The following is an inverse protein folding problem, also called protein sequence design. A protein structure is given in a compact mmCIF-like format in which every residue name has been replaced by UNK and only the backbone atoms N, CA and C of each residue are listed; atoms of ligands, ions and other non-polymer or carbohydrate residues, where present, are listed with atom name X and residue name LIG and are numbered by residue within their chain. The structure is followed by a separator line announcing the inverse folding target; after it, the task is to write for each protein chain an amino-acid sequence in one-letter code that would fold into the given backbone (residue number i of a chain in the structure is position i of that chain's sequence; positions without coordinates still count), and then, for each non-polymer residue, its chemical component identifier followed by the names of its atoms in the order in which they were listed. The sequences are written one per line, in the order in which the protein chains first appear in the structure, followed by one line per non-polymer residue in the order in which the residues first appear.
data_IF_128721588621
#
_entry.id   IF_128721588621
#
_cell.length_a   1.000
_cell.length_b   1.000
_cell.length_c   1.000
_cell.angle_alpha   90.00
_cell.angle_beta   90.00
_cell.angle_gamma   90.00
#
_symmetry.space_group_name_H-M   'P 1'
#
loop_
_entity.id
_entity.type
_entity.pdbx_description
1 polymer ?
#
# COMPACT_ATOMS: atom_id res chain seq x y z
N UNK A 1 11.66 77.72 -1.27
CA UNK A 1 11.01 77.90 0.18
C UNK A 1 10.18 77.90 0.41
N UNK A 2 9.79 76.70 1.45
CA UNK A 2 8.63 76.55 2.14
C UNK A 2 7.56 75.34 1.53
N UNK A 3 7.46 74.15 2.48
CA UNK A 3 7.37 74.36 4.25
C UNK A 3 7.71 72.86 4.42
N UNK A 4 8.32 72.47 5.42
CA UNK A 4 8.11 70.68 5.91
C UNK A 4 6.70 70.44 6.47
N UNK A 5 5.84 69.61 5.77
CA UNK A 5 4.77 69.07 6.76
C UNK A 5 5.45 67.81 7.31
N UNK A 6 5.58 67.55 8.64
CA UNK A 6 5.85 65.95 9.65
C UNK A 6 4.27 65.17 9.90
N UNK A 7 4.13 64.59 9.75
CA UNK A 7 3.32 63.57 10.38
C UNK A 7 3.59 62.26 10.12
N UNK A 8 3.79 61.38 10.83
CA UNK A 8 3.36 60.51 11.54
C UNK A 8 3.30 58.91 10.99
N UNK A 9 3.71 58.02 11.60
CA UNK A 9 3.91 56.36 11.66
C UNK A 9 2.58 55.64 11.38
N UNK A 10 2.37 54.50 10.19
CA UNK A 10 1.35 53.72 10.11
C UNK A 10 1.63 52.50 9.76
N UNK A 11 2.54 51.45 10.72
CA UNK A 11 2.82 50.02 10.76
C UNK A 11 1.60 48.98 10.36
N UNK A 12 1.95 48.12 9.36
CA UNK A 12 0.83 47.61 9.14
C UNK A 12 1.57 46.19 8.89
N UNK A 13 1.48 45.57 9.81
CA UNK A 13 1.81 43.81 9.83
C UNK A 13 0.94 43.47 8.60
N UNK A 14 1.24 42.81 7.27
CA UNK A 14 0.66 41.99 6.73
C UNK A 14 0.69 40.76 7.06
N UNK A 15 -0.20 40.06 8.27
CA UNK A 15 0.21 38.95 8.85
C UNK A 15 -1.00 38.35 8.20
N UNK A 16 -1.65 37.83 7.06
CA UNK A 16 -2.46 37.15 6.83
C UNK A 16 -2.21 35.96 6.06
N UNK A 17 -2.79 34.55 6.47
CA UNK A 17 -2.87 33.69 5.58
C UNK A 17 -2.15 32.38 5.72
N UNK A 18 -1.92 32.44 7.03
CA UNK A 18 -1.27 31.07 7.00
C UNK A 18 -2.60 30.21 7.88
N UNK A 19 -3.74 30.05 6.92
CA UNK A 19 -3.81 28.95 6.70
C UNK A 19 -3.54 27.65 6.14
N UNK A 20 -3.52 26.72 6.97
CA UNK A 20 -3.33 25.63 7.15
C UNK A 20 -4.13 24.86 6.89
N UNK A 21 -4.79 24.42 5.94
CA UNK A 21 -6.21 23.89 5.41
C UNK A 21 -5.37 22.63 5.47
N UNK A 22 -5.96 22.21 7.33
CA UNK A 22 -5.86 20.66 7.38
C UNK A 22 -6.92 19.81 6.74
N UNK A 23 -6.45 19.65 5.57
CA UNK A 23 -7.67 18.46 4.68
C UNK A 23 -7.89 17.55 5.79
N UNK A 24 -9.13 16.93 6.88
CA UNK A 24 -9.58 16.47 6.88
C UNK A 24 -9.61 14.78 6.97
N UNK A 25 -9.53 14.26 8.02
CA UNK A 25 -9.41 12.41 7.53
C UNK A 25 -10.34 12.18 6.21
N UNK A 26 -10.16 11.78 5.18
CA UNK A 26 -11.03 11.22 4.26
C UNK A 26 -11.17 9.72 4.42
N UNK A 27 -11.89 9.42 5.20
CA UNK A 27 -12.43 7.96 5.34
C UNK A 27 -11.78 7.04 3.47
N UNK A 28 -10.37 6.38 4.15
CA UNK A 28 -9.92 5.74 3.00
C UNK A 28 -10.58 4.08 2.72
N UNK A 29 -11.36 4.26 1.62
CA UNK A 29 -11.86 2.77 1.16
C UNK A 29 -11.02 2.05 0.89
N UNK A 30 -10.44 1.46 1.79
CA UNK A 30 -9.09 0.49 1.46
C UNK A 30 -10.00 -0.73 2.33
N UNK A 31 -9.85 -1.83 1.78
CA UNK A 31 -10.19 -3.47 2.23
C UNK A 31 -9.28 -3.80 3.73
N UNK A 32 -10.44 -4.44 4.21
CA UNK A 32 -9.57 -5.06 5.41
C UNK A 32 -8.48 -6.48 5.01
N UNK A 33 -7.06 -6.50 5.75
CA UNK A 33 -6.84 -7.78 5.65
C UNK A 33 -7.06 -8.72 5.66
N UNK A 34 -7.96 -9.10 6.28
CA UNK A 34 -8.47 -10.72 5.97
C UNK A 34 -9.25 -10.49 4.68
N UNK A 35 -10.10 -9.26 3.87
CA UNK A 35 -10.23 -9.52 2.54
C UNK A 35 -8.82 -9.64 1.59
N UNK A 36 -7.91 -8.78 1.71
CA UNK A 36 -6.68 -9.07 1.19
C UNK A 36 -6.38 -10.62 1.09
N UNK A 37 -6.44 -11.10 2.22
CA UNK A 37 -5.69 -12.52 2.25
C UNK A 37 -6.70 -13.55 2.15
N UNK A 38 -7.74 -13.13 1.52
CA UNK A 38 -8.98 -14.04 0.68
C UNK A 38 -8.88 -13.95 -0.91
N UNK A 39 -8.57 -12.33 -0.99
CA UNK A 39 -8.08 -12.56 -2.39
C UNK A 39 -6.77 -12.90 -2.94
N UNK A 40 -5.84 -13.25 -2.31
CA UNK A 40 -4.65 -13.39 -2.54
C UNK A 40 -4.66 -15.22 -2.30
N UNK A 41 -5.77 -15.93 -1.31
CA UNK A 41 -5.36 -17.08 -1.72
C UNK A 41 -6.40 -17.45 -2.88
N UNK A 42 -7.25 -16.62 -3.07
CA UNK A 42 -8.38 -16.56 -4.40
C UNK A 42 -7.40 -16.37 -5.93
N UNK A 43 -6.36 -16.05 -6.00
CA UNK A 43 -5.17 -15.46 -6.55
C UNK A 43 -4.38 -17.00 -6.58
N UNK A 44 -4.20 -17.63 -5.81
CA UNK A 44 -3.36 -18.66 -5.62
C UNK A 44 -3.92 -19.65 -6.02
N UNK A 45 -5.47 -20.01 -5.98
CA UNK A 45 -6.27 -21.26 -6.28
C UNK A 45 -6.52 -21.13 -8.44
N UNK A 46 -6.55 -20.01 -8.31
CA UNK A 46 -6.43 -19.32 -9.67
C UNK A 46 -5.33 -19.77 -10.64
N UNK A 47 -4.00 -19.71 -9.94
CA UNK A 47 -2.82 -19.49 -10.67
C UNK A 47 -2.31 -21.36 -10.75
N UNK A 48 -2.43 -22.28 -9.55
CA UNK A 48 -3.01 -23.52 -10.09
C UNK A 48 -3.85 -24.27 -10.93
N UNK A 49 -5.29 -23.51 -10.76
CA UNK A 49 -6.07 -24.13 -11.67
C UNK A 49 -5.54 -23.86 -13.12
N UNK A 50 -5.28 -22.80 -13.29
CA UNK A 50 -4.72 -22.02 -14.67
C UNK A 50 -3.31 -22.87 -15.16
N UNK A 51 -2.39 -23.64 -14.31
CA UNK A 51 -1.50 -23.72 -14.38
C UNK A 51 -0.05 -22.87 -14.75
N UNK A 52 -0.38 -21.58 -14.01
CA UNK A 52 0.46 -20.50 -14.18
C UNK A 52 1.38 -21.29 -13.40
N UNK A 53 1.69 -21.79 -11.85
CA UNK A 53 2.73 -22.43 -11.20
C UNK A 53 2.45 -23.87 -11.11
N UNK A 54 3.47 -24.20 -10.45
CA UNK A 54 3.31 -25.87 -10.36
C UNK A 54 2.09 -26.07 -9.42
N UNK A 55 2.14 -27.51 -9.47
CA UNK A 55 0.82 -28.37 -8.44
C UNK A 55 1.26 -28.56 -6.84
N UNK A 56 2.74 -28.29 -6.87
CA UNK A 56 3.27 -28.48 -5.66
C UNK A 56 3.09 -27.21 -4.65
N UNK A 57 2.55 -26.08 -5.05
CA UNK A 57 2.16 -24.74 -4.44
C UNK A 57 0.56 -25.07 -4.21
N UNK A 58 0.01 -26.06 -4.00
CA UNK A 58 -1.63 -26.65 -3.69
C UNK A 58 -1.55 -26.77 -2.17
N UNK A 59 -0.04 -26.79 -1.63
CA UNK A 59 -0.06 -26.60 0.16
C UNK A 59 0.46 -25.89 0.65
N UNK A 60 0.57 -24.16 0.16
CA UNK A 60 1.22 -23.26 0.44
C UNK A 60 0.12 -23.25 1.35
N UNK A 61 1.16 -22.18 2.85
CA UNK A 61 0.27 -21.63 3.83
C UNK A 61 0.24 -20.33 4.11
N UNK A 62 -0.57 -19.53 4.48
CA UNK A 62 -0.52 -18.32 4.20
C UNK A 62 0.44 -18.01 5.75
N UNK A 63 1.27 -17.03 5.36
CA UNK A 63 2.28 -16.91 6.89
C UNK A 63 3.00 -15.82 6.81
N UNK A 64 2.51 -14.73 6.13
CA UNK A 64 2.65 -13.47 6.52
C UNK A 64 1.38 -12.44 5.15
N UNK A 65 1.09 -11.40 5.90
CA UNK A 65 0.39 -10.34 4.98
C UNK A 65 0.53 -9.15 5.56
N UNK A 66 1.46 -8.01 4.80
CA UNK A 66 1.82 -6.79 4.80
C UNK A 66 1.55 -5.87 4.23
N UNK A 67 1.40 -4.43 4.75
CA UNK A 67 1.04 -3.35 3.82
C UNK A 67 2.29 -2.83 3.43
N UNK A 68 2.66 -2.11 2.35
CA UNK A 68 4.06 -1.53 2.41
C UNK A 68 3.42 -0.20 1.21
N UNK A 69 3.10 0.78 1.50
CA UNK A 69 3.15 1.86 1.10
C UNK A 69 0.96 1.59 0.44
N UNK A 70 0.81 1.78 -0.23
CA UNK A 70 -0.34 1.76 -0.77
C UNK A 70 -0.67 0.59 -1.30
N UNK A 71 0.19 -0.78 -0.88
CA UNK A 71 0.41 -2.16 -1.23
C UNK A 71 -0.01 -3.06 -0.63
N UNK A 72 -0.43 -4.11 -0.49
CA UNK A 72 -0.10 -5.28 -0.18
C UNK A 72 0.63 -6.25 -0.46
N UNK A 73 1.18 -7.04 0.73
CA UNK A 73 2.38 -8.28 0.27
C UNK A 73 1.88 -9.47 0.72
N UNK A 74 1.50 -10.42 -0.12
CA UNK A 74 0.74 -11.76 0.61
C UNK A 74 1.61 -12.78 0.87
N UNK A 75 2.50 -13.68 1.62
CA UNK A 75 3.33 -14.44 1.33
C UNK A 75 2.55 -15.98 1.94
N UNK A 76 3.24 -16.78 0.91
CA UNK A 76 2.57 -18.13 1.28
C UNK A 76 4.34 -19.04 1.12
N UNK A 77 3.87 -19.78 1.80
CA UNK A 77 5.16 -20.83 2.21
C UNK A 77 4.54 -22.52 1.90
N UNK A 78 5.44 -22.60 1.07
CA UNK A 78 5.17 -24.23 0.83
C UNK A 78 6.12 -24.74 1.31
N UNK A 79 6.71 -25.74 2.60
CA UNK A 79 7.68 -26.02 3.01
C UNK A 79 7.79 -27.40 2.28
N UNK A 80 6.96 -28.42 1.19
CA UNK A 80 7.78 -29.43 0.90
C UNK A 80 9.20 -29.20 -0.72
N UNK A 81 9.32 -28.06 -1.07
CA UNK A 81 10.12 -27.54 -1.56
C UNK A 81 11.33 -27.59 -1.03
N UNK A 82 12.25 -28.61 -2.10
CA UNK A 82 13.60 -28.85 -1.24
C UNK A 82 14.21 -27.51 -1.15
N UNK A 83 15.01 -26.74 -2.02
CA UNK A 83 15.15 -25.45 -1.54
C UNK A 83 14.65 -24.55 -0.96
N UNK A 84 15.18 -24.36 0.07
CA UNK A 84 14.30 -23.01 1.22
C UNK A 84 14.53 -22.02 0.85
N UNK A 85 15.18 -21.57 0.15
CA UNK A 85 15.08 -20.11 -0.80
C UNK A 85 13.84 -19.84 -2.05
N UNK A 86 13.42 -21.15 -2.35
CA UNK A 86 12.32 -21.12 -3.19
C UNK A 86 11.30 -21.19 -2.87
N UNK A 87 11.07 -21.71 -1.47
CA UNK A 87 9.16 -22.03 -0.68
C UNK A 87 8.64 -21.13 -1.01
N UNK A 88 8.80 -19.59 -0.89
CA UNK A 88 7.78 -18.35 -0.56
C UNK A 88 7.45 -17.99 -1.90
N UNK A 89 6.17 -17.53 -1.88
CA UNK A 89 5.20 -16.89 -3.38
C UNK A 89 4.92 -15.79 -2.85
N UNK A 90 5.16 -14.49 -3.40
CA UNK A 90 4.76 -13.26 -3.07
C UNK A 90 3.66 -13.14 -3.92
N UNK A 91 2.61 -12.56 -3.36
CA UNK A 91 1.15 -11.38 -4.47
C UNK A 91 1.36 -10.22 -3.73
N UNK A 92 0.82 -9.62 -5.02
CA UNK A 92 0.90 -7.90 -4.42
C UNK A 92 -0.29 -7.38 -5.28
N UNK A 93 -0.71 -7.08 -4.05
CA UNK A 93 -2.13 -6.40 -4.04
C UNK A 93 -2.52 -4.73 -3.78
N UNK A 94 -3.66 -4.52 -4.71
CA UNK A 94 -3.59 -3.12 -4.37
C UNK A 94 -4.32 -2.89 -2.67
N UNK A 95 -4.25 -1.34 -2.29
CA UNK A 95 -4.90 -1.17 -1.30
C UNK A 95 -6.35 -1.47 -1.16
N UNK A 96 -7.12 -1.83 -2.28
CA UNK A 96 -8.49 -2.06 -2.48
C UNK A 96 -8.47 -4.19 -2.55
N UNK A 97 -7.65 -4.83 -2.58
CA UNK A 97 -7.47 -5.95 -2.90
C UNK A 97 -7.07 -6.81 -4.38
N UNK A 98 -7.13 -5.69 -4.83
CA UNK A 98 -6.44 -5.88 -6.70
C UNK A 98 -5.48 -6.73 -6.91
N UNK A 99 -5.09 -8.06 -7.63
CA UNK A 99 -3.58 -8.67 -7.77
C UNK A 99 -3.22 -7.88 -8.88
N UNK A 100 -2.42 -7.61 -8.43
CA UNK A 100 -1.12 -6.81 -9.33
C UNK A 100 -0.59 -7.66 -9.68
N UNK A 101 -0.07 -8.61 -9.00
CA UNK A 101 1.21 -9.66 -9.46
C UNK A 101 1.41 -10.79 -8.42
N UNK A 102 2.31 -11.97 -9.20
CA UNK A 102 2.54 -12.61 -7.81
C UNK A 102 4.41 -13.03 -8.42
N UNK A 103 5.51 -13.25 -7.23
CA UNK A 103 6.61 -13.37 -7.66
C UNK A 103 7.18 -14.69 -6.55
N UNK A 104 7.66 -15.31 -6.93
CA UNK A 104 8.30 -16.81 -6.82
C UNK A 104 9.49 -17.04 -7.19
N UNK A 105 10.63 -17.37 -6.43
CA UNK A 105 12.32 -17.71 -7.01
C UNK A 105 11.80 -19.54 -7.86
N UNK A 106 11.59 -19.48 -9.10
CA UNK A 106 12.28 -21.12 -10.05
C UNK A 106 13.43 -21.43 -9.54
#
# INVERSE_FOLDING_TARGET
MNKRIKTVVISLLLTFGLSNLYAGAGHSHEVSQKKIEINAQKALDNYLINSKIDKSWSNAKLISSKKNGKEWIVTFKNKKIKNNSKQELNFYLTSYGKIKGANYKK
#
